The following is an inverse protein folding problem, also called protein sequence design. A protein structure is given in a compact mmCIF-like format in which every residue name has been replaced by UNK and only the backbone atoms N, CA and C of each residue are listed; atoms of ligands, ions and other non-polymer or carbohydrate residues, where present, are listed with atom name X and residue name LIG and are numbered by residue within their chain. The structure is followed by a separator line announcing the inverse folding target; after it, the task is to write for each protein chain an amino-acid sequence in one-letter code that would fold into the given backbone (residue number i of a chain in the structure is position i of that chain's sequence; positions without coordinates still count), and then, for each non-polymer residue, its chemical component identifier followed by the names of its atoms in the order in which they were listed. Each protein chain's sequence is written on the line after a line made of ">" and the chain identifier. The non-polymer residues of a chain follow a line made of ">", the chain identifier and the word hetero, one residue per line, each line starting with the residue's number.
data_IF_382738556953
#
_entry.id   IF_382738556953
#
_cell.length_a   1.000
_cell.length_b   1.000
_cell.length_c   1.000
_cell.angle_alpha   90.00
_cell.angle_beta   90.00
_cell.angle_gamma   90.00
#
_symmetry.space_group_name_H-M   'P 1'
#
loop_
_entity.id
_entity.type
_entity.pdbx_description
1 polymer ?
#
# COMPACT_ATOMS: atom_id res chain seq x y z
N UNK A 1 -43.07 0.05 39.73
CA UNK A 1 -42.14 -1.03 39.17
C UNK A 1 -41.81 -1.25 38.07
N UNK A 2 -40.94 -0.12 37.41
CA UNK A 2 -39.43 0.43 37.40
C UNK A 2 -38.78 -0.01 36.32
N UNK A 3 -38.62 0.54 34.96
CA UNK A 3 -37.17 0.22 34.41
C UNK A 3 -36.60 -0.69 33.58
N UNK A 4 -37.43 -0.35 32.34
CA UNK A 4 -36.90 -0.76 30.97
C UNK A 4 -36.01 0.71 30.36
N UNK A 5 -34.64 0.66 30.27
CA UNK A 5 -33.67 1.06 29.19
C UNK A 5 -32.33 1.00 30.10
N UNK A 6 -32.02 0.16 29.21
CA UNK A 6 -30.14 0.22 29.12
C UNK A 6 -29.73 0.90 28.79
N UNK A 7 -28.26 1.74 29.25
CA UNK A 7 -27.22 2.20 28.60
C UNK A 7 -26.85 2.02 27.47
N UNK A 8 -26.81 2.12 26.57
CA UNK A 8 -26.58 1.75 25.13
C UNK A 8 -26.83 2.82 24.16
N UNK A 9 -28.01 3.71 23.73
CA UNK A 9 -28.29 4.36 22.82
C UNK A 9 -27.73 5.38 22.26
N UNK A 10 -26.66 6.11 23.36
CA UNK A 10 -25.96 7.36 23.24
C UNK A 10 -24.74 7.45 22.04
N UNK A 11 -24.05 6.07 22.26
CA UNK A 11 -22.18 5.81 22.08
C UNK A 11 -22.71 5.17 20.08
N UNK A 12 -23.68 4.39 20.06
CA UNK A 12 -23.71 4.05 19.24
C UNK A 12 -23.96 4.84 18.01
N UNK A 13 -24.30 6.40 18.13
CA UNK A 13 -24.53 7.39 17.09
C UNK A 13 -22.83 8.11 16.80
N UNK A 14 -22.14 8.11 18.03
CA UNK A 14 -20.86 8.20 17.91
C UNK A 14 -19.75 7.36 16.40
N UNK A 15 -19.83 5.77 17.28
CA UNK A 15 -19.22 5.39 16.36
C UNK A 15 -19.82 4.89 14.85
N UNK A 16 -20.99 5.18 14.49
CA UNK A 16 -21.47 5.12 13.39
C UNK A 16 -20.64 6.41 12.54
N UNK A 17 -20.63 7.44 13.28
CA UNK A 17 -20.07 8.40 12.37
C UNK A 17 -18.69 8.68 12.20
N UNK A 18 -18.04 7.94 13.35
CA UNK A 18 -16.49 7.36 13.03
C UNK A 18 -15.84 6.70 12.18
N UNK A 19 -16.69 5.59 11.85
CA UNK A 19 -17.09 4.53 10.77
C UNK A 19 -16.87 4.75 9.49
N UNK A 20 -17.82 6.08 9.44
CA UNK A 20 -18.01 6.40 8.13
C UNK A 20 -16.94 7.59 7.70
N UNK A 21 -16.46 8.52 8.64
CA UNK A 21 -14.98 8.89 8.25
C UNK A 21 -14.25 8.31 8.37
N UNK A 22 -13.93 6.56 8.81
CA UNK A 22 -12.52 6.09 8.10
C UNK A 22 -13.14 5.81 7.35
N UNK A 23 -14.07 4.97 6.75
CA UNK A 23 -14.91 4.28 5.44
C UNK A 23 -14.51 5.60 4.00
N UNK A 24 -14.59 6.71 4.32
CA UNK A 24 -14.04 7.72 3.79
C UNK A 24 -12.94 8.09 3.46
N UNK A 25 -11.96 8.03 4.65
CA UNK A 25 -10.62 8.30 4.71
C UNK A 25 -9.80 7.38 3.94
N UNK A 26 -10.27 5.70 4.12
CA UNK A 26 -10.13 4.91 3.50
C UNK A 26 -9.69 4.90 1.87
N UNK A 27 -11.36 4.95 1.65
CA UNK A 27 -11.75 5.10 0.31
C UNK A 27 -10.36 6.01 -0.46
N UNK A 28 -10.35 7.13 -0.30
CA UNK A 28 -9.45 8.63 -0.65
C UNK A 28 -7.70 7.97 -0.54
N UNK A 29 -8.20 7.21 0.40
CA UNK A 29 -6.01 6.77 0.61
C UNK A 29 -5.84 5.60 -0.41
N UNK A 30 -7.14 4.51 -0.72
CA UNK A 30 -6.97 4.16 -1.73
C UNK A 30 -6.63 4.30 -3.43
N UNK A 31 -7.03 5.52 -3.14
CA UNK A 31 -7.14 6.70 -4.53
C UNK A 31 -5.97 7.25 -4.83
N UNK A 32 -5.33 8.12 -3.28
CA UNK A 32 -4.05 8.32 -3.82
C UNK A 32 -3.31 7.25 -4.04
N UNK A 33 -3.14 5.98 -3.85
CA UNK A 33 -2.06 4.87 -3.31
C UNK A 33 -1.86 4.45 -5.03
N UNK A 34 -2.98 4.68 -5.82
CA UNK A 34 -2.71 4.35 -7.21
C UNK A 34 -1.90 6.15 -8.57
N UNK A 35 -1.45 6.85 -7.65
CA UNK A 35 -1.34 7.81 -8.12
C UNK A 35 0.60 7.83 -7.45
N UNK A 36 0.90 7.38 -6.57
CA UNK A 36 1.63 7.19 -6.01
C UNK A 36 2.88 6.07 -6.92
N UNK A 37 4.19 6.57 -7.08
CA UNK A 37 4.88 6.24 -7.39
C UNK A 37 6.04 5.41 -7.19
N UNK A 38 6.75 4.21 -7.07
CA UNK A 38 8.38 3.70 -6.56
C UNK A 38 8.73 3.89 -7.32
N UNK A 39 9.90 3.87 -7.79
CA UNK A 39 11.35 3.87 -8.47
C UNK A 39 12.33 2.53 -7.82
N UNK A 40 12.49 1.69 -8.60
CA UNK A 40 13.60 0.80 -8.23
C UNK A 40 14.59 0.33 -9.08
N UNK A 41 15.47 -0.06 -9.08
CA UNK A 41 16.58 -0.40 -10.67
C UNK A 41 17.22 -1.87 -10.17
N UNK A 42 17.83 -2.39 -10.79
CA UNK A 42 19.03 -3.56 -11.13
C UNK A 42 19.99 -3.16 -11.40
N UNK A 43 21.18 -4.55 -11.80
CA UNK A 43 21.89 -4.01 -12.46
C UNK A 43 23.35 -2.29 -12.88
N UNK A 44 23.46 -2.24 -11.41
CA UNK A 44 23.94 -1.06 -11.29
C UNK A 44 22.97 0.81 -12.12
N UNK A 45 21.60 0.21 -12.31
CA UNK A 45 20.90 0.95 -12.32
C UNK A 45 20.00 1.21 -14.57
N UNK A 46 20.99 -0.29 -14.87
CA UNK A 46 20.38 -0.54 -15.93
C UNK A 46 19.11 -0.96 -16.51
N UNK A 47 19.07 -1.85 -15.43
CA UNK A 47 17.85 -1.77 -15.19
C UNK A 47 16.66 -1.44 -14.61
N UNK A 48 15.52 0.01 -14.65
CA UNK A 48 14.78 0.56 -13.81
C UNK A 48 13.31 0.13 -13.91
N UNK A 49 12.62 0.16 -12.92
CA UNK A 49 11.06 0.14 -13.17
C UNK A 49 10.50 0.90 -12.21
N UNK A 50 8.82 1.39 -12.37
CA UNK A 50 8.41 2.19 -11.95
C UNK A 50 7.09 1.52 -11.59
N UNK A 51 6.93 1.28 -10.11
CA UNK A 51 5.52 0.69 -9.87
C UNK A 51 4.67 1.28 -8.96
N UNK A 52 3.54 1.02 -9.10
CA UNK A 52 2.59 1.95 -8.59
C UNK A 52 1.76 1.49 -7.38
N UNK A 53 1.86 2.22 -6.23
CA UNK A 53 1.42 1.89 -4.54
C UNK A 53 -0.08 1.01 -4.68
N UNK A 54 -0.62 0.82 -5.82
CA UNK A 54 -1.66 -0.43 -6.01
C UNK A 54 -1.13 -1.74 -6.79
N UNK A 55 0.14 -2.04 -6.67
CA UNK A 55 0.87 -2.95 -6.79
C UNK A 55 0.81 -3.37 -8.62
N UNK A 56 1.08 -2.39 -9.59
CA UNK A 56 0.96 -2.80 -10.81
C UNK A 56 2.28 -1.70 -11.18
N UNK A 57 3.23 -2.91 -12.38
CA UNK A 57 4.11 -2.23 -12.62
C UNK A 57 3.97 -1.11 -13.71
N UNK A 58 4.32 -0.19 -13.95
CA UNK A 58 3.90 1.54 -14.51
C UNK A 58 4.90 1.32 -15.99
N UNK A 59 5.89 1.56 -15.83
CA UNK A 59 7.21 1.03 -16.44
C UNK A 59 8.42 0.86 -16.36
N UNK A 60 8.98 -0.10 -17.35
CA UNK A 60 10.70 -0.97 -17.61
C UNK A 60 11.22 0.49 -18.13
N UNK A 61 12.48 0.33 -17.91
CA UNK A 61 13.63 0.88 -18.64
C UNK A 61 15.08 0.11 -18.97
N UNK A 62 15.22 -0.36 -19.79
CA UNK A 62 16.39 -1.22 -20.02
C UNK A 62 16.97 -0.44 -20.67
N UNK A 63 18.61 0.14 -20.58
CA UNK A 63 19.59 0.15 -20.48
C UNK A 63 19.96 -0.16 -21.96
N UNK A 64 20.30 -0.05 -23.37
CA UNK A 64 20.88 -0.44 -24.32
C UNK A 64 22.15 -1.16 -24.07
N UNK A 65 23.30 -1.04 -23.07
CA UNK A 65 24.54 -1.40 -22.53
C UNK A 65 23.87 -3.08 -22.07
N UNK A 66 22.60 -3.16 -20.98
CA UNK A 66 22.13 -4.18 -20.74
C UNK A 66 22.15 -5.45 -21.89
N UNK A 67 21.81 -4.95 -23.19
CA UNK A 67 21.14 -5.41 -24.27
C UNK A 67 21.83 -6.26 -25.32
N UNK A 68 22.54 -7.40 -24.32
CA UNK A 68 23.30 -8.28 -25.26
C UNK A 68 22.94 -9.76 -25.13
N UNK A 69 22.60 -9.91 -27.03
CA UNK A 69 22.26 -11.26 -27.38
C UNK A 69 22.98 -12.82 -27.11
N UNK A 70 24.19 -12.39 -26.55
CA UNK A 70 24.76 -13.63 -26.34
C UNK A 70 24.78 -13.98 -24.96
N UNK A 71 24.25 -13.17 -24.48
CA UNK A 71 24.27 -13.36 -22.74
C UNK A 71 22.74 -12.52 -22.27
N UNK A 72 21.71 -13.37 -22.65
CA UNK A 72 20.25 -12.58 -22.07
C UNK A 72 19.72 -13.03 -20.91
N UNK A 73 20.73 -14.18 -20.12
CA UNK A 73 20.33 -14.70 -19.16
C UNK A 73 20.79 -13.81 -18.15
N UNK A 74 21.89 -12.36 -18.26
CA UNK A 74 22.00 -11.37 -16.86
C UNK A 74 20.94 -10.37 -17.25
N UNK A 75 20.42 -10.47 -18.53
CA UNK A 75 19.14 -9.02 -18.63
C UNK A 75 17.68 -9.66 -17.98
N UNK A 76 17.90 -11.06 -18.07
CA UNK A 76 16.39 -12.23 -17.16
C UNK A 76 16.96 -12.17 -15.67
N UNK A 77 17.80 -11.54 -15.57
CA UNK A 77 17.90 -11.14 -13.89
C UNK A 77 17.73 -10.20 -13.21
N UNK A 78 18.75 -9.30 -13.83
CA UNK A 78 18.43 -7.73 -13.84
C UNK A 78 17.24 -7.44 -13.69
N UNK A 79 16.17 -7.79 -14.81
CA UNK A 79 14.70 -7.50 -14.94
C UNK A 79 13.96 -8.22 -13.28
N UNK A 80 14.11 -9.58 -13.45
CA UNK A 80 13.41 -10.08 -11.86
C UNK A 80 13.76 -9.43 -10.56
N UNK A 81 14.93 -8.91 -10.53
CA UNK A 81 15.54 -8.68 -9.54
C UNK A 81 15.04 -7.23 -9.33
N UNK A 82 14.75 -6.23 -10.60
CA UNK A 82 14.18 -4.80 -10.26
C UNK A 82 12.62 -4.65 -10.15
N UNK A 83 11.98 -5.57 -10.60
CA UNK A 83 10.75 -5.83 -10.41
C UNK A 83 10.06 -6.55 -9.49
N UNK A 84 10.68 -7.44 -8.35
CA UNK A 84 10.64 -7.85 -7.52
C UNK A 84 11.07 -6.77 -6.05
N UNK A 85 12.28 -5.59 -6.52
CA UNK A 85 12.41 -4.42 -5.89
C UNK A 85 11.56 -3.69 -5.85
N UNK A 86 10.75 -3.53 -6.76
CA UNK A 86 9.86 -2.54 -7.35
C UNK A 86 8.46 -2.55 -6.57
N UNK A 87 8.32 -4.15 -6.27
CA UNK A 87 7.30 -5.11 -5.88
C UNK A 87 7.09 -4.46 -4.48
N UNK A 88 7.80 -5.07 -3.59
CA UNK A 88 8.62 -4.53 -2.15
C UNK A 88 8.55 -2.95 -1.66
N UNK A 89 9.13 -2.43 -2.98
CA UNK A 89 9.06 -0.86 -2.39
C UNK A 89 7.26 -0.59 -2.58
N UNK A 90 6.68 -0.97 -3.14
CA UNK A 90 5.42 -0.47 -3.40
C UNK A 90 4.23 -1.11 -2.36
N UNK A 91 4.80 -2.29 -1.87
CA UNK A 91 4.08 -3.21 -0.58
C UNK A 91 3.81 -2.23 0.33
N UNK A 92 5.43 -1.84 0.79
CA UNK A 92 6.28 -1.24 1.64
C UNK A 92 5.23 0.63 2.00
N UNK A 93 5.45 1.18 0.15
CA UNK A 93 4.35 2.26 0.59
C UNK A 93 2.90 2.02 0.79
N UNK A 94 2.53 0.78 0.05
CA UNK A 94 0.88 0.41 0.46
C UNK A 94 0.78 0.66 2.12
N UNK A 95 1.83 -0.02 2.63
CA UNK A 95 1.69 -0.36 4.08
C UNK A 95 1.37 0.53 5.30
N UNK A 96 2.52 1.85 4.74
CA UNK A 96 2.37 3.11 5.24
C UNK A 96 1.33 3.91 5.32
N UNK A 97 0.57 3.95 3.92
CA UNK A 97 -0.22 4.70 3.74
C UNK A 97 -1.45 4.11 4.69
N UNK A 98 -1.78 3.01 4.23
CA UNK A 98 -2.32 2.42 5.02
C UNK A 98 -2.49 2.06 6.31
N UNK A 99 -1.52 1.78 6.80
CA UNK A 99 -1.51 1.46 8.59
C UNK A 99 -1.21 2.77 9.27
N UNK A 100 -0.58 4.00 8.57
CA UNK A 100 -1.09 4.91 9.08
C UNK A 100 -2.49 5.13 9.73
N UNK A 101 -3.28 4.81 8.86
CA UNK A 101 -5.05 5.23 8.86
C UNK A 101 -5.81 4.09 10.13
N UNK A 102 -5.05 2.77 10.36
CA UNK A 102 -5.58 1.68 11.33
C UNK A 102 -4.65 1.78 12.16
N UNK A 103 -3.27 2.45 12.14
CA UNK A 103 -2.44 2.74 13.47
C UNK A 103 -3.27 3.84 14.56
N UNK A 104 -3.80 5.05 13.52
CA UNK A 104 -4.40 6.28 14.25
C UNK A 104 -5.43 6.18 15.22
N UNK A 105 -6.76 5.51 14.72
CA UNK A 105 -7.92 4.97 15.30
C UNK A 105 -8.38 3.61 15.86
N UNK A 106 -8.10 2.77 15.23
CA UNK A 106 -8.10 1.67 15.46
C UNK A 106 -7.29 0.43 16.54
N UNK A 107 -6.26 1.78 17.10
CA UNK A 107 -5.15 0.74 18.07
C UNK A 107 -5.51 0.98 19.52
N UNK A 108 -6.67 1.49 19.46
CA UNK A 108 -7.52 1.72 20.81
C UNK A 108 -9.12 1.18 20.89
N UNK A 109 -9.05 0.36 19.56
CA UNK A 109 -10.39 -0.41 20.17
C UNK A 109 -9.99 -1.88 19.49
N UNK A 110 -8.96 -2.14 19.02
CA UNK A 110 -8.15 -3.81 18.78
C UNK A 110 -8.08 -4.15 20.03
N UNK A 111 -7.33 -3.19 21.23
CA UNK A 111 -6.94 -3.93 22.44
C UNK A 111 -8.37 -3.92 23.30
N UNK A 112 -9.44 -3.22 23.45
CA UNK A 112 -10.54 -3.69 23.91
C UNK A 112 -12.00 -4.85 23.57
N UNK A 113 -11.44 -5.32 22.33
CA UNK A 113 -12.00 -6.46 21.94
C UNK A 113 -11.61 -8.10 22.01
N UNK A 114 -9.84 -7.70 22.43
CA UNK A 114 -8.94 -8.62 23.02
C UNK A 114 -9.28 -9.61 24.38
#
# INVERSE_FOLDING_TARGET
>A
MARGGGPGGFDIQGLMKQAQQMQAEMMEAQEKLKDEVVEASAGGGMVKVKMGGDLTLREIVIDPEAIDPEDADLLQEMVQAAVNEGLRAAQELASSKMGGIAGGDLGGLGGMLG
#
